data_IF_287368427858
#
_entry.id   IF_287368427858
#
_cell.length_a   1.000
_cell.length_b   1.000
_cell.length_c   1.000
_cell.angle_alpha   90.00
_cell.angle_beta   90.00
_cell.angle_gamma   90.00
#
_symmetry.space_group_name_H-M   'P 1'
#
loop_
_entity.id
_entity.type
_entity.pdbx_description
1 polymer ?
#
# COMPACT_ATOMS: atom_id res chain seq x y z
N UNK A 1 -17.09 21.77 2.46
CA UNK A 1 -15.56 21.18 2.58
C UNK A 1 -15.22 20.97 4.18
N UNK A 2 -16.29 21.02 4.77
CA UNK A 2 -16.21 20.45 6.37
C UNK A 2 -16.33 18.85 6.33
N UNK A 3 -17.26 18.85 5.67
CA UNK A 3 -17.83 17.09 5.72
C UNK A 3 -16.38 15.96 4.85
N UNK A 4 -16.07 16.65 3.92
CA UNK A 4 -15.14 15.93 3.33
C UNK A 4 -13.88 15.64 4.23
N UNK A 5 -12.96 16.71 4.68
CA UNK A 5 -12.29 16.19 6.20
C UNK A 5 -12.63 15.84 6.95
N UNK A 6 -13.70 16.02 7.50
CA UNK A 6 -14.41 14.58 8.12
C UNK A 6 -14.38 13.69 8.35
N UNK A 7 -14.99 13.45 6.83
CA UNK A 7 -14.90 11.81 6.14
C UNK A 7 -13.05 11.38 5.70
N UNK A 8 -12.51 12.24 5.50
CA UNK A 8 -11.28 11.67 5.19
C UNK A 8 -10.52 11.35 6.75
N UNK A 9 -10.59 12.16 7.73
CA UNK A 9 -10.01 11.85 8.94
C UNK A 9 -10.89 10.37 9.94
N UNK A 10 -12.02 10.45 9.59
CA UNK A 10 -12.56 9.07 10.31
C UNK A 10 -12.00 7.68 9.36
N UNK A 11 -11.93 8.01 7.77
CA UNK A 11 -11.00 6.72 7.62
C UNK A 11 -9.74 6.50 7.29
N UNK A 12 -9.21 7.72 7.53
CA UNK A 12 -7.65 7.75 8.32
C UNK A 12 -7.43 6.92 9.84
N UNK A 13 -8.33 7.23 10.77
CA UNK A 13 -8.38 7.23 11.61
C UNK A 13 -9.09 5.12 12.37
N UNK A 14 -9.58 4.84 11.03
CA UNK A 14 -10.11 3.48 11.03
C UNK A 14 -9.43 2.51 9.98
N UNK A 15 -8.03 3.29 9.55
CA UNK A 15 -7.05 2.13 8.82
C UNK A 15 -6.88 1.10 9.83
N UNK A 16 -7.06 -0.03 8.50
CA UNK A 16 -6.61 -1.00 9.20
C UNK A 16 -4.94 -1.23 9.68
N UNK A 17 -4.49 -1.69 10.47
CA UNK A 17 -3.10 -2.03 10.89
C UNK A 17 -2.33 -3.47 10.13
N UNK A 18 -1.58 -2.55 9.16
CA UNK A 18 -1.01 -3.39 7.93
C UNK A 18 -0.17 -4.24 8.79
N UNK A 19 0.26 -5.77 8.07
CA UNK A 19 1.03 -6.50 8.46
C UNK A 19 1.46 -7.26 7.32
N UNK A 20 2.85 -8.16 7.57
CA UNK A 20 3.96 -8.10 6.53
C UNK A 20 3.82 -9.87 6.69
N UNK A 21 3.76 -10.58 5.39
CA UNK A 21 4.26 -12.17 6.00
C UNK A 21 5.84 -11.94 5.63
N UNK A 22 6.90 -12.26 6.55
CA UNK A 22 7.88 -11.77 6.32
C UNK A 22 8.59 -12.80 5.33
N UNK A 23 8.26 -13.85 5.34
CA UNK A 23 8.57 -14.61 4.62
C UNK A 23 8.51 -14.82 3.19
N UNK A 24 7.90 -13.98 2.84
CA UNK A 24 7.78 -13.47 1.42
C UNK A 24 8.81 -12.15 0.64
N UNK A 25 9.27 -13.13 -0.52
CA UNK A 25 10.23 -12.58 -0.97
C UNK A 25 10.16 -10.42 -1.55
N UNK A 26 8.79 -10.05 -1.76
CA UNK A 26 8.43 -9.02 -1.56
C UNK A 26 8.47 -8.52 -0.35
N UNK A 27 7.72 -8.64 0.73
CA UNK A 27 8.15 -8.18 1.76
C UNK A 27 9.22 -7.73 2.37
N UNK A 28 10.56 -8.64 2.32
CA UNK A 28 12.22 -8.29 2.77
C UNK A 28 12.38 -7.14 1.65
N UNK A 29 11.88 -6.61 0.86
CA UNK A 29 11.99 -5.77 0.18
C UNK A 29 10.50 -4.51 0.09
N UNK A 30 10.27 -4.38 1.18
CA UNK A 30 9.25 -3.77 1.37
C UNK A 30 9.92 -1.92 1.65
N UNK A 31 10.49 -1.28 2.12
CA UNK A 31 11.33 -0.09 2.32
C UNK A 31 11.74 0.12 1.16
N UNK A 32 12.21 -0.41 0.42
CA UNK A 32 12.89 -0.27 -0.89
C UNK A 32 11.63 0.06 -2.17
N UNK A 33 10.74 -1.23 -1.84
CA UNK A 33 9.16 -0.79 -2.61
C UNK A 33 8.27 0.18 -2.32
N UNK A 34 8.45 1.11 -1.10
CA UNK A 34 7.46 1.81 -0.28
C UNK A 34 7.96 3.36 -0.64
N UNK A 35 9.54 3.16 -0.73
CA UNK A 35 10.48 4.64 -1.26
C UNK A 35 10.26 4.58 -2.87
N UNK A 36 10.16 3.55 -3.74
CA UNK A 36 10.11 3.80 -4.97
C UNK A 36 8.53 4.65 -5.47
N UNK A 37 7.48 3.54 -4.83
CA UNK A 37 6.20 4.16 -4.94
C UNK A 37 5.94 5.77 -4.56
N UNK A 38 6.52 5.67 -3.39
CA UNK A 38 6.47 7.49 -2.82
C UNK A 38 7.02 8.32 -4.05
N UNK A 39 8.27 7.68 -4.80
CA UNK A 39 9.23 9.14 -5.69
C UNK A 39 9.10 8.58 -6.90
N UNK A 40 8.17 7.77 -7.44
CA UNK A 40 7.67 7.24 -8.47
C UNK A 40 6.14 7.49 -8.72
N UNK A 41 5.87 8.22 -9.94
CA UNK A 41 4.37 7.86 -10.36
C UNK A 41 3.98 6.74 -10.82
N UNK A 42 5.36 5.98 -11.45
CA UNK A 42 5.21 4.83 -11.89
C UNK A 42 6.00 3.84 -11.49
N UNK A 43 5.82 2.28 -10.91
CA UNK A 43 6.87 1.68 -10.69
C UNK A 43 6.76 0.59 -11.33
N UNK A 44 7.64 -0.24 -11.54
CA UNK A 44 7.82 -1.67 -12.24
C UNK A 44 8.03 -2.55 -11.11
N UNK A 45 7.16 -3.27 -10.66
CA UNK A 45 7.56 -4.47 -9.50
C UNK A 45 7.64 -5.50 -10.36
N UNK A 46 8.69 -6.48 -10.67
CA UNK A 46 9.52 -7.84 -11.20
C UNK A 46 9.64 -8.36 -9.70
N UNK A 47 8.78 -9.82 -10.02
CA UNK A 47 8.97 -11.06 -9.48
C UNK A 47 8.57 -11.87 -10.18
N UNK A 48 9.33 -13.59 -9.64
CA UNK A 48 8.43 -14.54 -9.85
C UNK A 48 7.09 -15.08 -9.27
N UNK A 49 6.42 -15.59 -9.82
CA UNK A 49 5.12 -16.35 -9.24
C UNK A 49 4.94 -16.60 -8.19
N UNK A 50 4.04 -16.47 -6.79
CA UNK A 50 4.84 -16.80 -5.39
C UNK A 50 5.12 -16.10 -4.48
N UNK A 51 5.96 -15.02 -5.43
CA UNK A 51 6.80 -13.71 -4.60
C UNK A 51 5.45 -12.67 -3.51
N UNK A 52 4.63 -12.99 -3.75
CA UNK A 52 3.80 -12.23 -2.76
C UNK A 52 3.66 -11.43 -3.38
N UNK A 53 3.48 -10.96 -4.56
CA UNK A 53 2.99 -9.12 -4.87
C UNK A 53 2.03 -8.48 -5.03
N UNK A 54 1.12 -10.30 -5.54
CA UNK A 54 -0.60 -9.44 -5.55
C UNK A 54 -1.26 -9.42 -4.04
N UNK A 55 -0.75 -10.12 -3.08
CA UNK A 55 -0.72 -10.03 -1.81
C UNK A 55 -0.37 -9.15 -0.86
N UNK A 56 0.97 -8.18 -1.48
CA UNK A 56 1.81 -7.73 -0.45
C UNK A 56 1.50 -6.14 -0.97
N UNK A 57 1.70 -6.42 -1.92
CA UNK A 57 1.56 -4.64 -2.76
C UNK A 57 0.73 -3.74 -2.30
N UNK A 58 -0.65 -3.85 -2.55
CA UNK A 58 -1.53 -3.41 -2.02
C UNK A 58 -1.71 -2.88 -0.52
N UNK A 59 -1.00 -3.69 0.47
CA UNK A 59 -1.02 -3.09 1.83
C UNK A 59 0.31 -2.18 1.98
N UNK A 60 1.43 -2.22 0.74
CA UNK A 60 2.07 -1.48 0.92
C UNK A 60 1.73 0.05 0.34
N UNK A 61 0.43 0.22 -0.34
CA UNK A 61 -0.07 1.67 -0.77
C UNK A 61 -1.22 1.88 0.05
N UNK A 62 -1.88 0.86 1.23
CA UNK A 62 -2.13 1.49 2.32
C UNK A 62 -1.85 1.82 3.46
N UNK A 63 -0.28 1.45 3.74
CA UNK A 63 0.39 2.09 4.85
C UNK A 63 0.67 3.56 4.32
N UNK A 64 0.81 3.33 3.13
CA UNK A 64 1.59 5.15 2.43
C UNK A 64 0.22 5.85 2.55
N UNK A 65 -0.81 5.44 3.16
CA UNK A 65 -2.27 6.45 2.82
C UNK A 65 -3.04 6.23 1.63
N UNK A 66 -2.40 5.90 0.51
CA UNK A 66 -3.01 5.81 -0.27
C UNK A 66 -4.85 5.47 -0.63
N UNK A 67 -5.50 4.60 0.40
CA UNK A 67 -6.39 4.06 0.27
C UNK A 67 -7.32 4.82 1.44
N UNK A 68 -7.00 5.90 2.02
CA UNK A 68 -7.82 6.74 2.74
C UNK A 68 -8.46 7.39 1.89
N UNK A 69 -8.13 8.14 1.51
CA UNK A 69 -8.16 9.60 0.23
C UNK A 69 -9.27 8.60 -1.20
N UNK A 70 -8.67 7.60 -1.73
CA UNK A 70 -9.39 6.89 -2.48
C UNK A 70 -8.74 5.23 -2.81
N UNK A 71 -9.72 4.70 -3.66
CA UNK A 71 -9.51 3.30 -3.82
C UNK A 71 -8.25 2.79 -4.04
N UNK A 72 -7.36 1.46 -3.36
CA UNK A 72 -6.33 0.66 -4.20
C UNK A 72 -6.93 -0.79 -4.84
N UNK A 73 -6.60 -0.68 -6.20
CA UNK A 73 -7.09 -1.51 -7.38
C UNK A 73 -6.38 -2.13 -7.31
N UNK A 74 -6.42 -3.78 -7.17
CA UNK A 74 -5.62 -4.58 -7.95
C UNK A 74 -6.26 -5.44 -9.25
N UNK A 75 -5.99 -6.08 -9.97
CA UNK A 75 -6.20 -7.20 -10.73
C UNK A 75 -5.41 -8.72 -10.92
#
# INVERSE_FOLDING_TARGET
MQRAITGYELRKANTPKVTYAEELPVSERREEIIQAIRDNQVVIVCGETGSGKTTQLPKMCLELGLGVGAMIGHT
#
